data_IF_510635188755
#
_entry.id   IF_510635188755
#
_cell.length_a   1.000
_cell.length_b   1.000
_cell.length_c   1.000
_cell.angle_alpha   90.00
_cell.angle_beta   90.00
_cell.angle_gamma   90.00
#
_symmetry.space_group_name_H-M   'P 1'
#
loop_
_entity.id
_entity.type
_entity.pdbx_description
1 polymer ?
#
# COMPACT_ATOMS: atom_id res chain seq x y z
N UNK A 1 -4.22 15.90 27.29
CA UNK A 1 -4.82 16.08 26.15
C UNK A 1 -4.45 15.29 25.12
N UNK A 2 -5.20 14.16 24.97
CA UNK A 2 -4.41 12.94 23.46
C UNK A 2 -5.02 13.63 22.28
N UNK A 3 -3.98 14.02 21.24
CA UNK A 3 -4.53 14.30 20.45
C UNK A 3 -4.52 13.95 19.43
N UNK A 4 -5.76 12.56 18.96
CA UNK A 4 -6.19 12.15 18.07
C UNK A 4 -5.29 12.41 16.74
N UNK A 5 -4.86 12.00 16.02
CA UNK A 5 -3.91 12.36 15.04
C UNK A 5 -3.78 11.15 14.04
N UNK A 6 -4.74 11.61 12.70
CA UNK A 6 -5.00 10.38 11.52
C UNK A 6 -4.25 10.48 10.41
N UNK A 7 -3.63 9.07 10.23
CA UNK A 7 -2.71 9.33 8.76
C UNK A 7 -3.23 8.80 7.92
N UNK A 8 -3.72 9.06 6.82
CA UNK A 8 -4.04 8.56 5.58
C UNK A 8 -2.57 8.02 4.82
N UNK A 9 -2.10 6.98 4.49
CA UNK A 9 -1.00 6.27 4.61
C UNK A 9 -0.82 6.19 2.33
N UNK A 10 -0.04 7.19 2.23
CA UNK A 10 -0.25 6.77 0.41
C UNK A 10 1.67 6.63 0.76
N UNK A 11 2.29 5.35 0.15
CA UNK A 11 3.82 4.92 -0.09
C UNK A 11 3.90 5.21 -1.45
N UNK A 12 4.49 6.13 -1.42
CA UNK A 12 5.77 6.24 -2.87
C UNK A 12 5.94 5.13 -3.55
N UNK A 13 5.99 4.73 -5.08
CA UNK A 13 5.73 5.62 -5.56
C UNK A 13 3.67 5.26 -6.37
N UNK A 14 2.71 5.63 -5.27
CA UNK A 14 1.26 5.72 -5.77
C UNK A 14 0.43 4.80 -5.39
N UNK A 15 0.67 4.30 -4.34
CA UNK A 15 -0.34 3.18 -3.25
C UNK A 15 -0.29 3.07 -2.09
N UNK A 16 -1.50 3.04 -1.40
CA UNK A 16 -1.81 3.19 0.09
C UNK A 16 -0.96 1.81 1.11
N UNK A 17 -0.58 2.12 1.96
CA UNK A 17 -0.58 0.52 2.75
C UNK A 17 -1.84 0.18 3.24
N UNK A 18 -2.41 -0.97 3.19
CA UNK A 18 -3.22 -1.10 3.82
C UNK A 18 -3.62 -2.22 5.00
N UNK A 19 -4.78 -1.91 5.09
CA UNK A 19 -4.78 -3.26 6.97
C UNK A 19 -3.75 -4.43 6.43
N UNK A 20 -2.88 -4.60 7.01
CA UNK A 20 -2.24 -6.02 6.97
C UNK A 20 -1.66 -6.15 5.68
N UNK A 21 -1.66 -5.03 4.74
CA UNK A 21 -1.30 -5.89 3.08
C UNK A 21 -0.91 -4.11 2.83
N UNK A 22 0.00 -4.43 1.42
CA UNK A 22 0.53 -3.54 0.74
C UNK A 22 -0.01 -3.43 -0.93
N UNK A 23 -0.09 -2.17 -1.41
CA UNK A 23 -0.44 -2.30 -2.63
C UNK A 23 0.44 -2.47 -3.46
N UNK A 24 -0.29 -3.05 -4.64
CA UNK A 24 0.03 -3.96 -5.65
C UNK A 24 1.39 -2.97 -6.18
N UNK A 25 2.43 -3.32 -6.65
CA UNK A 25 3.94 -2.62 -7.15
C UNK A 25 3.89 -2.53 -8.86
N UNK A 26 2.81 -2.89 -9.13
CA UNK A 26 2.83 -3.14 -11.05
C UNK A 26 2.72 -1.91 -11.80
N UNK A 27 1.89 -0.98 -10.90
CA UNK A 27 1.68 0.47 -11.64
C UNK A 27 2.38 1.24 -11.21
N UNK A 28 2.90 1.99 -12.32
CA UNK A 28 2.49 2.07 -13.67
C UNK A 28 3.55 1.19 -14.63
N UNK A 29 4.13 0.49 -13.79
CA UNK A 29 4.88 -0.48 -14.37
C UNK A 29 6.05 -1.22 -13.38
N UNK A 30 7.05 -1.56 -13.72
CA UNK A 30 8.42 -1.63 -12.45
C UNK A 30 8.64 -2.37 -11.23
N UNK A 31 7.72 -2.98 -11.51
CA UNK A 31 6.92 -4.19 -10.28
C UNK A 31 8.10 -4.20 -8.76
N UNK A 32 9.27 -4.84 -9.62
CA UNK A 32 10.23 -5.14 -8.57
C UNK A 32 10.57 -3.74 -8.42
N UNK A 33 11.51 -2.81 -8.62
CA UNK A 33 11.56 -1.20 -8.23
C UNK A 33 10.48 -0.56 -7.26
N UNK A 34 9.26 -0.43 -7.56
CA UNK A 34 8.65 -0.05 -6.88
C UNK A 34 8.33 -0.90 -5.76
N UNK A 35 8.29 -2.04 -5.65
CA UNK A 35 7.97 -3.44 -4.65
C UNK A 35 9.54 -2.27 -3.28
N UNK A 36 10.94 -2.08 -3.85
CA UNK A 36 11.85 -1.84 -3.35
C UNK A 36 11.42 -0.66 -2.43
N UNK A 37 10.98 0.58 -3.88
CA UNK A 37 11.30 2.00 -2.83
C UNK A 37 9.93 2.03 -2.09
N UNK A 38 8.87 1.11 -1.72
CA UNK A 38 7.64 0.67 -0.99
C UNK A 38 8.21 0.56 0.43
N UNK A 39 9.15 -0.79 0.20
CA UNK A 39 10.04 -1.37 1.16
C UNK A 39 10.88 -0.42 2.26
N UNK A 40 11.13 0.70 1.47
CA UNK A 40 12.07 1.79 1.68
C UNK A 40 11.03 2.43 2.72
N UNK A 41 10.51 3.31 1.84
CA UNK A 41 9.42 4.04 2.42
C UNK A 41 8.60 3.90 3.53
N UNK A 42 8.37 2.51 3.43
CA UNK A 42 7.84 1.93 5.01
C UNK A 42 8.79 1.82 6.29
N UNK A 43 9.92 1.52 5.82
CA UNK A 43 10.63 1.25 6.82
C UNK A 43 11.21 2.50 7.40
N UNK A 44 11.31 3.38 6.44
CA UNK A 44 12.24 4.79 6.97
C UNK A 44 11.00 5.56 7.18
N UNK A 45 10.24 5.58 6.91
CA UNK A 45 8.57 6.79 7.26
C UNK A 45 7.63 6.55 7.81
N UNK A 46 7.30 5.33 7.73
CA UNK A 46 6.33 4.63 8.08
C UNK A 46 6.15 3.92 9.80
N UNK A 47 7.58 3.24 9.47
CA UNK A 47 7.49 2.72 10.88
C UNK A 47 8.01 3.46 11.66
N UNK A 48 8.62 4.55 12.00
CA UNK A 48 9.42 5.47 12.81
C UNK A 48 8.63 6.10 13.39
N UNK A 49 6.93 6.36 12.83
CA UNK A 49 5.98 7.16 13.42
C UNK A 49 5.67 6.62 14.49
N UNK A 50 4.49 7.41 15.35
CA UNK A 50 4.39 7.17 17.05
C UNK A 50 3.36 5.95 16.98
N UNK A 51 3.41 4.94 18.03
CA UNK A 51 2.35 4.04 17.88
C UNK A 51 1.15 3.98 17.83
N UNK A 52 0.30 5.58 18.42
CA UNK A 52 -1.03 5.40 18.82
C UNK A 52 -1.38 6.13 17.33
N UNK A 53 -0.83 6.66 16.56
CA UNK A 53 -1.61 6.64 14.84
C UNK A 53 -2.95 5.90 14.44
N UNK A 54 -3.74 6.21 14.01
CA UNK A 54 -4.77 5.90 13.27
C UNK A 54 -4.12 5.66 11.92
N UNK A 55 -4.20 4.23 11.17
CA UNK A 55 -4.23 4.31 9.99
C UNK A 55 -5.40 4.29 9.03
N UNK A 56 -5.87 5.06 7.94
CA UNK A 56 -6.86 5.09 6.96
C UNK A 56 -6.36 4.46 6.02
N UNK A 57 -6.60 3.25 5.63
CA UNK A 57 -6.12 2.91 3.81
C UNK A 57 -7.55 3.55 3.01
N UNK A 58 -7.10 3.43 1.39
CA UNK A 58 -8.35 4.01 0.23
C UNK A 58 -8.99 2.99 0.10
N UNK A 59 -7.95 1.48 0.70
CA UNK A 59 -9.24 0.53 0.01
C UNK A 59 -9.20 -0.65 1.01
N UNK A 60 -10.15 -1.47 1.03
CA UNK A 60 -10.22 -2.71 1.90
C UNK A 60 -10.87 -3.90 0.85
N UNK A 61 -10.45 -5.04 1.50
CA UNK A 61 -10.94 -6.52 1.16
C UNK A 61 -12.28 -6.24 0.09
N UNK A 62 -11.93 -7.01 -0.89
CA UNK A 62 -12.77 -6.68 -2.72
C UNK A 62 -12.60 -5.63 -3.40
N UNK A 63 -11.32 -5.02 -2.96
CA UNK A 63 -10.91 -4.51 -3.84
C UNK A 63 -9.53 -5.18 -5.02
N UNK A 64 -9.24 -4.32 -5.55
CA UNK A 64 -8.44 -5.28 -6.84
C UNK A 64 -6.92 -4.90 -6.79
N UNK A 65 -6.69 -3.62 -5.78
CA UNK A 65 -5.63 -2.94 -5.74
C UNK A 65 -4.32 -3.90 -5.01
N UNK A 66 -4.78 -4.51 -4.75
CA UNK A 66 -3.91 -5.47 -3.35
C UNK A 66 -4.49 -6.86 -3.17
N UNK A 67 -3.79 -8.03 -2.77
CA UNK A 67 -3.57 -8.81 -2.10
C UNK A 67 -3.66 -9.28 -0.60
N UNK A 68 -4.36 -10.35 -0.20
CA UNK A 68 -4.41 -10.30 1.13
C UNK A 68 -5.28 -8.85 2.02
N UNK A 69 -5.53 -8.05 1.57
CA UNK A 69 -6.93 -6.87 2.10
C UNK A 69 -7.69 -7.40 3.15
N UNK A 70 -7.40 -6.91 4.67
CA UNK A 70 -8.48 -7.29 5.49
C UNK A 70 -9.74 -6.05 5.13
N UNK A 71 -10.75 -6.50 5.62
CA UNK A 71 -12.21 -6.06 5.46
C UNK A 71 -12.50 -5.00 6.49
N UNK A 72 -11.06 -4.75 7.30
CA UNK A 72 -11.24 -3.55 8.35
C UNK A 72 -11.14 -2.35 7.78
N UNK A 73 -12.03 -1.12 8.10
CA UNK A 73 -12.15 -0.11 7.58
C UNK A 73 -10.83 0.99 8.43
N UNK A 74 -10.28 0.94 9.54
CA UNK A 74 -9.20 1.15 9.95
C UNK A 74 -7.65 0.38 10.67
N UNK A 75 -6.80 0.60 10.67
CA UNK A 75 -5.92 0.14 11.79
C UNK A 75 -4.91 1.33 12.69
N UNK A 76 -4.12 0.72 13.32
CA UNK A 76 -3.30 1.73 14.39
C UNK A 76 -1.84 1.21 13.78
N UNK A 77 -0.83 2.02 13.53
CA UNK A 77 0.43 2.01 13.43
C UNK A 77 1.34 1.17 14.55
N UNK A 78 0.96 0.54 16.15
CA UNK A 78 0.62 -0.06 17.19
C UNK A 78 -0.19 -1.46 16.49
N UNK A 79 -0.87 -1.90 15.74
CA UNK A 79 -1.40 -2.97 15.44
C UNK A 79 -0.64 -3.50 13.74
N UNK A 80 0.17 -2.64 12.96
CA UNK A 80 0.61 -2.91 11.94
C UNK A 80 2.30 -3.23 12.08
N UNK A 81 2.45 -2.55 13.00
CA UNK A 81 3.86 -2.63 13.47
C UNK A 81 4.41 -4.07 14.01
N UNK A 82 3.01 -4.72 14.74
CA UNK A 82 3.22 -6.10 15.38
C UNK A 82 2.46 -6.87 14.39
N UNK A 83 1.54 -6.83 13.68
CA UNK A 83 1.14 -8.09 12.73
C UNK A 83 1.00 -8.37 11.44
N UNK A 84 1.71 -6.73 11.01
CA UNK A 84 1.45 -6.85 9.74
C UNK A 84 2.44 -8.16 8.89
N UNK A 85 2.40 -8.79 8.10
CA UNK A 85 3.22 -9.88 7.55
C UNK A 85 4.33 -9.47 6.83
N UNK A 86 3.95 -8.18 6.46
CA UNK A 86 5.15 -7.67 4.93
C UNK A 86 6.11 -6.77 6.13
N UNK A 87 6.25 -6.67 7.50
CA UNK A 87 6.83 -6.24 8.05
C UNK A 87 7.92 -6.75 8.75
N UNK A 88 8.27 -8.75 8.80
CA UNK A 88 8.96 -9.21 9.04
C UNK A 88 9.92 -10.12 8.39
N UNK A 89 10.04 -9.73 6.65
CA UNK A 89 10.12 -9.85 5.46
C UNK A 89 12.12 -9.36 5.72
N UNK A 90 12.94 -9.78 4.96
CA UNK A 90 14.13 -9.10 4.49
C UNK A 90 13.60 -8.01 3.15
N UNK A 91 14.47 -7.02 3.11
CA UNK A 91 14.25 -6.34 1.98
C UNK A 91 13.78 -7.31 0.13
N UNK A 92 14.92 -7.88 -0.13
CA UNK A 92 14.25 -9.10 -0.99
C UNK A 92 13.20 -10.01 -0.78
N UNK A 93 12.78 -10.80 0.56
CA UNK A 93 11.47 -11.29 0.61
C UNK A 93 10.31 -10.83 0.64
N UNK A 94 10.69 -9.39 0.98
CA UNK A 94 9.35 -8.26 0.47
C UNK A 94 9.46 -8.06 -0.98
N UNK A 95 10.06 -7.47 -1.67
CA UNK A 95 10.03 -7.37 -3.49
C UNK A 95 9.53 -8.92 -3.68
N UNK A 96 9.79 -9.68 -3.49
CA UNK A 96 9.34 -11.48 -4.08
C UNK A 96 8.24 -11.35 -4.23
N UNK A 97 7.55 -11.81 -2.36
CA UNK A 97 6.20 -11.72 -2.37
C UNK A 97 5.07 -10.40 -2.83
N UNK A 98 5.30 -9.37 -2.92
CA UNK A 98 4.85 -7.95 -3.11
C UNK A 98 4.62 -7.77 -4.95
N UNK A 99 5.63 -8.63 -5.47
CA UNK A 99 5.95 -8.58 -6.82
C UNK A 99 5.40 -9.81 -7.61
N UNK A 100 4.30 -10.73 -6.78
CA UNK A 100 3.92 -12.21 -6.92
C UNK A 100 2.28 -11.24 -7.28
N UNK A 101 1.56 -10.43 -8.63
CA UNK A 101 0.91 -9.89 -8.61
C UNK A 101 -0.09 -10.26 -9.48
N UNK A 102 -1.84 -10.52 -8.52
CA UNK A 102 -2.57 -11.45 -9.71
C UNK A 102 -2.85 -10.34 -11.24
N UNK A 103 -3.54 -10.39 -11.92
CA UNK A 103 -3.48 -10.55 -13.59
C UNK A 103 -4.08 -8.76 -13.52
N UNK A 104 -3.75 -7.62 -14.29
CA UNK A 104 -4.06 -6.60 -14.13
C UNK A 104 -5.71 -6.71 -14.77
N UNK A 105 -6.85 -5.79 -13.57
CA UNK A 105 -8.06 -5.86 -13.79
C UNK A 105 -8.05 -5.21 -15.98
N UNK A 106 -8.89 -5.47 -16.49
CA UNK A 106 -8.93 -4.93 -17.52
C UNK A 106 -8.97 -3.08 -18.24
N UNK A 107 -10.01 -2.83 -17.25
CA UNK A 107 -10.35 -1.68 -17.05
C UNK A 107 -8.95 -0.54 -16.62
N UNK A 108 -8.02 -0.94 -15.82
CA UNK A 108 -6.94 -0.74 -14.74
C UNK A 108 -5.81 0.39 -15.57
N UNK A 109 -5.05 -0.02 -17.23
CA UNK A 109 -4.97 0.65 -17.73
C UNK A 109 -5.11 2.14 -18.50
N UNK A 110 -7.41 1.80 -18.70
CA UNK A 110 -7.52 3.29 -18.98
C UNK A 110 -7.87 4.26 -18.31
N UNK A 111 -8.28 3.55 -16.61
CA UNK A 111 -8.33 4.47 -15.56
C UNK A 111 -7.03 5.15 -15.08
N UNK A 112 -5.52 4.98 -15.04
CA UNK A 112 -4.04 5.21 -15.41
C UNK A 112 -4.03 6.11 -16.10
N UNK A 113 -4.58 5.88 -17.47
CA UNK A 113 -4.16 6.75 -18.21
C UNK A 113 -4.90 8.40 -18.11
N UNK A 114 -6.40 8.14 -17.69
CA UNK A 114 -7.19 9.07 -16.80
C UNK A 114 -6.62 9.86 -16.00
N UNK A 115 -5.97 9.37 -15.14
CA UNK A 115 -5.25 9.93 -13.59
C UNK A 115 -4.11 10.47 -14.05
N UNK A 116 -3.69 10.01 -15.23
CA UNK A 116 -2.02 10.63 -15.80
C UNK A 116 -2.47 11.74 -16.64
N UNK A 117 -3.71 12.35 -17.09
CA UNK A 117 -4.01 13.00 -18.27
C UNK A 117 -3.59 12.55 -19.46
N UNK A 118 -3.83 11.38 -19.52
CA UNK A 118 -3.33 10.85 -21.09
C UNK A 118 -4.42 10.65 -22.15
N UNK A 119 -5.84 10.61 -21.42
CA UNK A 119 -7.21 10.10 -21.56
C UNK A 119 -8.08 11.44 -20.82
N UNK A 120 -9.26 11.31 -21.38
CA UNK A 120 -10.13 12.25 -20.92
C UNK A 120 -11.29 11.11 -20.24
N UNK A 121 -12.06 11.46 -19.04
CA UNK A 121 -13.29 10.62 -19.17
C UNK A 121 -14.18 11.30 -19.97
N UNK A 122 -15.07 10.13 -20.82
CA UNK A 122 -15.98 9.93 -21.68
C UNK A 122 -17.31 10.28 -20.92
#
# INVERSE_FOLDING_TARGET
MFGLVILAVTVWPGLSMFVGAVGRPDLPGRARENAGERYDSIHTKLLTLPYDLEVYPGHFSGSVCGAGMSGKPSSTLAFEKRWNPLRSKSRDGFVEALSDVPPRPAALEQRLHIHQGREEVR
#
